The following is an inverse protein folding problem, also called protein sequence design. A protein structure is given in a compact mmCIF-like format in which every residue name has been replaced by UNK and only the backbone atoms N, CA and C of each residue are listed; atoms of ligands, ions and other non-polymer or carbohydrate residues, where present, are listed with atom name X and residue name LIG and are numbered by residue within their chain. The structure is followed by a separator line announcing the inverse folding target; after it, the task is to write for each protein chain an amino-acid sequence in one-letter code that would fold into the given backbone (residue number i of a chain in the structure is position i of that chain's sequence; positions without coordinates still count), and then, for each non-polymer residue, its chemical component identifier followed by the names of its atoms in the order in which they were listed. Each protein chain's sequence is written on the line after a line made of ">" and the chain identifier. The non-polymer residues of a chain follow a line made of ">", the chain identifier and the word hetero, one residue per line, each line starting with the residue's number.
data_IF_327371322181
#
_entry.id   IF_327371322181
#
_cell.length_a   1.000
_cell.length_b   1.000
_cell.length_c   1.000
_cell.angle_alpha   90.00
_cell.angle_beta   90.00
_cell.angle_gamma   90.00
#
_symmetry.space_group_name_H-M   'P 1'
#
loop_
_entity.id
_entity.type
_entity.pdbx_description
1 polymer ?
#
# COMPACT_ATOMS: atom_id res chain seq x y z
N UNK A 1 11.06 17.88 -4.68
CA UNK A 1 11.36 17.15 -3.59
C UNK A 1 12.76 16.24 -4.24
N UNK A 2 12.86 16.38 -5.41
CA UNK A 2 13.78 15.84 -6.75
C UNK A 2 14.72 16.96 -6.84
N UNK A 3 14.55 18.84 -6.48
CA UNK A 3 15.24 19.48 -6.14
C UNK A 3 16.27 19.78 -5.00
N UNK A 4 15.18 19.56 -3.67
CA UNK A 4 15.78 19.72 -2.52
C UNK A 4 16.46 18.41 -2.25
N UNK A 5 16.57 17.12 -2.48
CA UNK A 5 17.70 15.78 -2.32
C UNK A 5 18.19 15.87 -3.79
N UNK A 6 19.79 16.33 -3.55
CA UNK A 6 20.55 16.13 -5.25
C UNK A 6 20.93 14.79 -5.30
N UNK A 7 20.52 13.49 -5.21
CA UNK A 7 20.91 12.35 -5.30
C UNK A 7 19.97 11.57 -5.82
N UNK A 8 18.64 11.40 -5.66
CA UNK A 8 18.20 9.88 -6.21
C UNK A 8 17.28 10.39 -7.66
N UNK A 9 16.71 9.46 -7.89
CA UNK A 9 15.29 9.38 -8.81
C UNK A 9 14.18 9.58 -8.67
N UNK A 10 13.21 9.89 -9.07
CA UNK A 10 11.74 10.20 -8.57
C UNK A 10 11.55 8.43 -7.92
N UNK A 11 11.84 7.27 -8.47
CA UNK A 11 11.82 5.94 -8.55
C UNK A 11 12.47 5.50 -6.84
N UNK A 12 13.26 6.26 -6.43
CA UNK A 12 14.29 5.92 -5.37
C UNK A 12 13.26 6.63 -4.41
N UNK A 13 12.81 7.85 -4.49
CA UNK A 13 12.07 8.42 -3.62
C UNK A 13 10.62 7.46 -3.53
N UNK A 14 9.92 7.12 -4.21
CA UNK A 14 9.12 6.27 -4.05
C UNK A 14 9.38 5.12 -3.35
N UNK A 15 10.11 4.63 -3.38
CA UNK A 15 10.35 2.95 -2.78
C UNK A 15 10.72 3.61 -1.44
N UNK A 16 11.79 4.52 -1.05
CA UNK A 16 11.55 5.13 0.08
C UNK A 16 10.42 5.65 0.82
N UNK A 17 9.40 6.19 0.16
CA UNK A 17 8.65 6.82 0.70
C UNK A 17 7.61 5.26 1.34
N UNK A 18 7.50 4.38 0.23
CA UNK A 18 6.82 2.83 0.44
C UNK A 18 7.32 2.01 2.22
N UNK A 19 8.66 2.06 2.33
CA UNK A 19 9.09 1.71 2.99
C UNK A 19 8.69 2.38 4.76
N UNK A 20 8.82 3.86 4.77
CA UNK A 20 8.48 4.69 5.48
C UNK A 20 6.98 4.44 5.89
N UNK A 21 6.12 4.11 4.96
CA UNK A 21 4.74 4.11 4.78
C UNK A 21 4.03 3.26 5.67
N UNK A 22 4.88 1.50 5.11
CA UNK A 22 4.78 0.62 6.24
C UNK A 22 5.01 1.10 7.52
N UNK A 23 6.47 1.61 7.87
CA UNK A 23 6.75 2.28 9.15
C UNK A 23 6.07 2.84 9.77
N UNK A 24 4.98 3.75 9.31
CA UNK A 24 4.12 4.72 9.92
C UNK A 24 3.01 3.97 10.26
N UNK A 25 2.15 2.75 9.48
CA UNK A 25 1.04 2.17 9.88
C UNK A 25 1.18 1.74 11.10
N UNK A 26 2.45 1.01 11.53
CA UNK A 26 2.87 0.16 12.91
C UNK A 26 3.32 0.77 13.72
N UNK A 27 3.66 2.25 13.59
CA UNK A 27 4.32 3.17 14.99
C UNK A 27 2.85 4.50 15.74
N UNK A 28 2.12 4.12 14.48
CA UNK A 28 0.47 5.04 14.96
C UNK A 28 -0.46 4.22 15.35
N UNK A 29 -0.08 2.98 15.50
CA UNK A 29 -1.17 2.52 16.12
C UNK A 29 -2.83 1.61 14.72
N UNK A 30 -2.06 2.11 13.26
CA UNK A 30 -2.97 1.12 12.43
C UNK A 30 -2.20 -0.14 12.40
N UNK A 31 -1.46 -0.78 13.22
CA UNK A 31 -1.41 -2.15 13.41
C UNK A 31 -2.78 -2.89 13.51
N UNK A 32 -3.31 -2.24 14.28
CA UNK A 32 -4.98 -2.96 14.05
C UNK A 32 -5.36 -2.95 12.81
N UNK A 33 -5.26 -2.39 12.09
CA UNK A 33 -5.75 -2.12 10.56
C UNK A 33 -5.44 -2.80 9.28
N UNK A 34 -3.64 -2.80 9.47
CA UNK A 34 -3.00 -4.35 9.25
C UNK A 34 -3.00 -5.36 8.98
N UNK A 35 -3.71 -6.20 10.43
CA UNK A 35 -3.90 -6.57 11.28
C UNK A 35 -5.23 -7.93 10.60
N UNK A 36 -6.29 -6.52 10.61
CA UNK A 36 -7.38 -6.80 9.50
C UNK A 36 -7.12 -6.90 8.61
N UNK A 37 -6.42 -6.24 7.77
CA UNK A 37 -6.03 -6.40 6.34
C UNK A 37 -5.36 -8.07 5.64
N UNK A 38 -4.93 -8.08 6.84
CA UNK A 38 -4.37 -10.02 7.29
C UNK A 38 -3.24 -10.31 7.61
N UNK A 39 -3.09 -11.44 8.00
CA UNK A 39 -1.37 -11.74 8.80
C UNK A 39 -0.56 -12.51 7.49
N UNK A 40 -0.84 -12.84 6.55
CA UNK A 40 -0.25 -13.12 5.15
C UNK A 40 -0.06 -11.96 4.12
N UNK A 41 1.27 -11.80 3.51
CA UNK A 41 1.12 -10.65 2.46
C UNK A 41 0.03 -10.98 1.29
N UNK A 42 -0.36 -12.13 1.19
CA UNK A 42 -1.62 -12.75 0.01
C UNK A 42 -2.85 -11.83 0.30
N UNK A 43 -3.46 -12.24 2.18
CA UNK A 43 -4.97 -11.48 2.41
C UNK A 43 -4.19 -10.01 2.74
N UNK A 44 -3.37 -9.63 2.77
CA UNK A 44 -3.26 -8.34 2.85
C UNK A 44 -3.54 -7.58 1.01
N UNK A 45 -3.26 -8.51 -0.10
CA UNK A 45 -3.20 -7.80 -1.46
C UNK A 45 -4.84 -8.27 -1.74
N UNK A 46 -5.42 -9.02 -1.17
CA UNK A 46 -6.67 -8.90 -1.30
C UNK A 46 -8.15 -8.11 -0.67
N UNK A 47 -6.97 -7.34 0.53
CA UNK A 47 -8.16 -7.13 0.99
C UNK A 47 -7.72 -4.98 1.72
N UNK A 48 -6.32 -4.80 0.94
CA UNK A 48 -6.04 -3.23 1.03
C UNK A 48 -7.25 -2.55 -0.17
N UNK A 49 -7.94 -3.27 -1.25
CA UNK A 49 -8.83 -2.20 -1.74
C UNK A 49 -10.00 -1.60 -0.80
N UNK A 50 -10.44 -2.96 0.05
CA UNK A 50 -11.70 -2.68 0.98
C UNK A 50 -10.91 -1.33 2.19
N UNK A 51 -9.40 -1.81 2.53
CA UNK A 51 -9.14 -0.81 3.63
C UNK A 51 -9.17 0.64 2.82
N UNK A 52 -8.56 0.70 1.50
CA UNK A 52 -9.01 1.77 0.95
C UNK A 52 -10.39 2.68 0.62
N UNK A 53 -11.50 1.80 0.31
CA UNK A 53 -13.10 1.98 -0.01
C UNK A 53 -13.58 2.90 1.81
N UNK A 54 -13.14 2.14 2.90
CA UNK A 54 -13.75 2.33 4.20
C UNK A 54 -12.34 3.68 4.55
N UNK A 55 -11.51 4.20 3.91
CA UNK A 55 -10.73 5.35 4.18
C UNK A 55 -11.62 6.61 3.42
N UNK A 56 -12.38 6.05 2.35
CA UNK A 56 -13.43 7.24 1.77
C UNK A 56 -13.86 7.76 2.83
N UNK A 57 -14.60 7.36 3.72
CA UNK A 57 -15.74 8.13 4.75
C UNK A 57 -14.79 8.94 5.40
N UNK A 58 -13.34 8.67 5.97
CA UNK A 58 -12.43 10.07 6.58
C UNK A 58 -12.32 11.04 5.26
N UNK A 59 -12.08 10.40 4.29
CA UNK A 59 -10.83 11.28 2.96
C UNK A 59 -12.09 11.23 1.67
N UNK A 60 -13.32 11.60 1.69
CA UNK A 60 -13.94 11.83 0.47
C UNK A 60 -13.82 11.98 -0.84
N UNK A 61 -12.38 12.72 -1.36
CA UNK A 61 -11.59 12.67 -2.35
C UNK A 61 -10.50 12.48 -2.96
N UNK A 62 -10.26 10.87 -1.67
CA UNK A 62 -8.91 10.09 -2.23
C UNK A 62 -9.32 9.13 -3.27
N UNK A 63 -8.54 9.13 -4.32
CA UNK A 63 -8.21 8.23 -5.47
C UNK A 63 -7.34 7.58 -5.04
N UNK A 64 -7.62 6.37 -4.54
CA UNK A 64 -7.60 5.09 -4.06
C UNK A 64 -6.78 4.37 -5.69
N UNK A 65 -5.59 3.36 -5.54
CA UNK A 65 -5.29 2.79 -6.35
C UNK A 65 -6.02 1.03 -6.20
N UNK A 66 -6.46 0.47 -6.98
CA UNK A 66 -7.04 -0.79 -6.98
C UNK A 66 -6.05 -2.08 -7.73
N UNK A 67 -5.97 -2.89 -6.49
CA UNK A 67 -4.99 -3.91 -6.74
C UNK A 67 -5.53 -4.93 -6.92
N UNK A 68 -5.79 -5.34 -8.27
CA UNK A 68 -6.58 -6.83 -8.54
C UNK A 68 -5.12 -8.35 -8.41
N UNK A 69 -5.21 -9.29 -7.82
CA UNK A 69 -4.51 -10.26 -8.00
C UNK A 69 -5.06 -11.31 -8.85
N UNK A 70 -4.71 -11.33 -10.04
CA UNK A 70 -5.14 -12.59 -10.89
C UNK A 70 -4.62 -13.80 -10.99
N UNK A 71 -3.21 -14.08 -10.21
CA UNK A 71 -2.93 -15.57 -10.44
C UNK A 71 -2.39 -15.32 -9.17
N UNK A 72 -2.61 -16.75 -8.53
CA UNK A 72 -1.46 -16.72 -7.18
C UNK A 72 -0.76 -18.79 -7.21
N UNK A 73 0.50 -18.73 -7.03
CA UNK A 73 0.81 -19.66 -6.64
C UNK A 73 1.36 -20.42 -5.40
N UNK A 74 2.50 -21.17 -5.12
CA UNK A 74 3.41 -21.33 -4.09
C UNK A 74 4.72 -20.64 -3.78
N UNK A 75 5.04 -19.61 -5.30
CA UNK A 75 6.05 -18.71 -5.58
C UNK A 75 5.61 -17.49 -5.33
N UNK A 76 4.43 -17.16 -5.83
CA UNK A 76 3.98 -15.69 -5.57
C UNK A 76 2.52 -15.54 -6.09
N UNK A 77 2.49 -14.09 -6.26
CA UNK A 77 1.49 -13.65 -6.85
C UNK A 77 1.78 -12.52 -8.09
N UNK A 78 0.25 -12.56 -9.07
CA UNK A 78 0.39 -11.16 -10.08
C UNK A 78 -0.30 -10.99 -9.97
N UNK A 79 0.29 -9.25 -9.34
CA UNK A 79 -1.47 -8.44 -9.46
C UNK A 79 -1.14 -7.12 -9.89
N UNK A 80 -2.64 -6.43 -11.20
CA UNK A 80 -2.27 -5.72 -11.27
C UNK A 80 -2.80 -4.22 -10.63
N UNK A 81 -2.07 -3.52 -10.59
CA UNK A 81 -2.41 -2.34 -9.94
C UNK A 81 -3.23 -0.96 -11.30
N UNK A 82 -4.35 -0.58 -11.31
CA UNK A 82 -5.10 0.08 -11.92
C UNK A 82 -5.18 1.36 -11.39
N UNK A 83 -4.86 2.96 -11.69
CA UNK A 83 -5.30 3.62 -11.42
C UNK A 83 -6.39 4.29 -11.71
#
# INVERSE_FOLDING_TARGET
>A
LTEVLREGSPETYMQFFGECFVRFFTTYGYDKILRVAGRHFRDFLHSIDQLHDSNRFSFPKMKSPLFHVTDEDENGAVCRNTL
#
